data_IF_644931775899
#
_entry.id   IF_644931775899
#
_cell.length_a   1.000
_cell.length_b   1.000
_cell.length_c   1.000
_cell.angle_alpha   90.00
_cell.angle_beta   90.00
_cell.angle_gamma   90.00
#
_symmetry.space_group_name_H-M   'P 1'
#
loop_
_entity.id
_entity.type
_entity.pdbx_description
1 polymer ?
#
# COMPACT_ATOMS: atom_id res chain seq x y z
N UNK A 1 1.95 1.28 4.13
CA UNK A 1 3.39 1.90 4.81
C UNK A 1 3.45 2.78 3.42
N UNK A 2 3.48 1.90 2.14
CA UNK A 2 3.65 2.96 0.66
C UNK A 2 2.77 4.29 0.14
N UNK A 3 1.49 4.15 0.64
CA UNK A 3 0.30 4.54 0.75
C UNK A 3 0.32 6.25 1.60
N UNK A 4 1.44 6.28 3.06
CA UNK A 4 1.79 6.79 3.90
C UNK A 4 2.83 8.13 2.77
N UNK A 5 3.83 7.28 2.49
CA UNK A 5 4.67 8.29 2.61
C UNK A 5 4.34 9.43 0.80
N UNK A 6 4.73 10.83 0.94
CA UNK A 6 4.15 11.35 0.07
C UNK A 6 4.84 11.48 -1.05
N UNK A 7 5.89 10.22 -1.37
CA UNK A 7 6.59 10.61 -2.93
C UNK A 7 6.56 8.94 -2.72
N UNK A 8 5.69 8.14 -3.24
CA UNK A 8 5.68 6.26 -3.38
C UNK A 8 6.72 6.23 -4.29
N UNK A 9 7.24 6.48 -5.59
CA UNK A 9 8.49 6.19 -6.25
C UNK A 9 10.12 6.71 -5.59
N UNK A 10 10.30 7.51 -4.85
CA UNK A 10 10.93 7.88 -4.08
C UNK A 10 11.32 6.65 -2.91
N UNK A 11 10.03 6.24 -2.37
CA UNK A 11 10.51 5.07 -1.51
C UNK A 11 10.79 3.85 -2.19
N UNK A 12 9.93 3.47 -3.19
CA UNK A 12 10.48 1.99 -3.95
C UNK A 12 12.10 2.72 -4.54
N UNK A 13 12.85 3.44 -5.58
CA UNK A 13 13.82 3.67 -5.36
C UNK A 13 14.66 3.42 -4.59
N UNK A 14 14.58 4.24 -3.14
CA UNK A 14 14.91 3.82 -2.02
C UNK A 14 15.35 2.60 -1.90
N UNK A 15 14.02 1.39 -1.51
CA UNK A 15 13.83 0.12 -1.14
C UNK A 15 14.75 -0.58 -2.11
N UNK A 16 14.77 -0.22 -3.35
CA UNK A 16 15.37 -0.93 -4.47
C UNK A 16 17.19 -0.32 -4.27
N UNK A 17 17.60 0.96 -3.80
CA UNK A 17 19.31 1.56 -3.42
C UNK A 17 19.49 0.67 -2.42
N UNK A 18 19.00 0.17 -1.23
CA UNK A 18 19.35 -0.44 0.07
C UNK A 18 18.99 -1.89 -0.07
N UNK A 19 18.35 -2.67 -0.66
CA UNK A 19 18.52 -4.08 -0.85
C UNK A 19 19.67 -4.51 -1.85
N UNK A 20 20.58 -5.27 -1.47
CA UNK A 20 21.17 -6.15 -2.48
C UNK A 20 21.30 -6.61 -3.84
N UNK A 21 22.04 -6.14 -4.74
CA UNK A 21 22.28 -6.59 -5.52
C UNK A 21 21.20 -8.32 -6.09
N UNK A 22 20.51 -8.33 -6.96
CA UNK A 22 19.27 -9.78 -7.10
C UNK A 22 18.38 -9.62 -5.97
N UNK A 23 18.52 -8.79 -4.90
CA UNK A 23 17.20 -9.01 -3.87
C UNK A 23 16.07 -8.59 -4.34
N UNK A 24 15.40 -8.96 -3.66
CA UNK A 24 13.46 -8.71 -3.64
C UNK A 24 13.45 -7.77 -2.45
N UNK A 25 12.46 -6.72 -3.43
CA UNK A 25 11.30 -5.65 -2.43
C UNK A 25 10.43 -6.40 -3.34
N UNK A 26 9.40 -6.13 -2.13
CA UNK A 26 7.93 -6.25 -2.45
C UNK A 26 7.31 -5.85 -1.40
N UNK A 27 5.99 -5.14 -1.52
CA UNK A 27 4.95 -4.05 -0.97
C UNK A 27 3.59 -4.87 -1.24
N UNK A 28 3.14 -4.44 0.12
CA UNK A 28 1.13 -4.66 -0.11
C UNK A 28 0.79 -3.01 0.15
N UNK A 29 -0.41 -2.52 -0.70
CA UNK A 29 -1.56 -1.88 0.35
C UNK A 29 -3.03 -2.29 0.07
N UNK A 30 -3.54 -1.58 0.55
CA UNK A 30 -5.24 -1.97 0.40
C UNK A 30 -6.00 -1.11 -0.78
N UNK A 31 -6.93 -2.12 -1.04
CA UNK A 31 -7.60 -1.72 -2.13
C UNK A 31 -8.49 -0.84 -1.19
N UNK A 32 -8.75 0.76 -0.94
CA UNK A 32 -9.45 1.49 -0.57
C UNK A 32 -10.96 1.57 -1.12
N UNK A 33 -11.42 1.91 -2.30
CA UNK A 33 -12.27 2.36 -3.21
C UNK A 33 -12.55 0.73 -3.47
N UNK A 34 -11.90 -0.05 -4.01
CA UNK A 34 -12.62 -1.41 -4.46
C UNK A 34 -12.88 -2.49 -3.16
N UNK A 35 -12.02 -3.03 -2.56
CA UNK A 35 -11.59 -4.03 -1.63
C UNK A 35 -11.57 -3.69 -0.18
N UNK A 36 -11.92 -2.94 0.13
CA UNK A 36 -12.12 -2.90 1.58
C UNK A 36 -13.95 -2.19 1.92
N UNK A 37 -14.69 -3.54 2.13
CA UNK A 37 -16.24 -3.35 2.35
C UNK A 37 -16.69 -2.91 3.61
N UNK A 38 -16.10 -3.20 4.43
CA UNK A 38 -16.20 -2.83 5.85
C UNK A 38 -15.82 -1.11 6.42
N UNK A 39 -14.69 -1.18 5.38
CA UNK A 39 -14.36 0.09 6.20
C UNK A 39 -15.28 1.32 4.97
N UNK A 40 -15.09 1.02 3.81
CA UNK A 40 -15.75 1.65 2.84
C UNK A 40 -17.49 1.73 3.30
N UNK A 41 -18.19 1.14 4.49
CA UNK A 41 -19.37 1.32 4.93
C UNK A 41 -18.93 2.76 5.74
N UNK A 42 -18.44 2.51 6.43
CA UNK A 42 -18.04 4.24 7.50
C UNK A 42 -18.07 5.06 6.45
N UNK A 43 -17.27 4.82 5.91
CA UNK A 43 -16.81 6.41 4.96
C UNK A 43 -18.01 7.04 3.99
N UNK A 44 -19.00 6.14 3.28
CA UNK A 44 -19.87 6.40 2.54
C UNK A 44 -21.29 6.90 3.59
N UNK A 45 -21.09 6.20 4.81
CA UNK A 45 -22.37 6.71 5.60
C UNK A 45 -21.71 8.02 5.93
N UNK A 46 -20.52 8.31 6.54
CA UNK A 46 -20.25 9.50 7.05
C UNK A 46 -20.49 10.81 5.76
N UNK A 47 -19.96 10.50 4.71
CA UNK A 47 -20.15 11.34 3.50
C UNK A 47 -21.63 11.41 3.28
N UNK A 48 -23.02 10.77 3.31
CA UNK A 48 -23.79 11.06 3.63
C UNK A 48 -24.58 12.24 4.21
N UNK A 49 -24.03 12.32 5.80
CA UNK A 49 -24.31 13.08 6.98
C UNK A 49 -23.84 14.73 6.60
N UNK A 50 -22.84 15.04 6.09
CA UNK A 50 -21.93 16.15 5.88
C UNK A 50 -21.13 16.14 4.93
N UNK A 51 -20.73 17.79 4.28
CA UNK A 51 -20.05 18.59 3.59
C UNK A 51 -18.45 17.75 4.16
N UNK A 52 -17.96 17.92 5.26
CA UNK A 52 -16.76 17.16 6.07
C UNK A 52 -16.57 15.45 5.46
N UNK A 53 -18.12 14.61 5.73
CA UNK A 53 -17.57 13.73 5.55
C UNK A 53 -17.73 13.10 4.30
N UNK A 54 -18.16 13.85 2.78
CA UNK A 54 -17.68 13.94 1.24
C UNK A 54 -16.26 14.59 1.08
N UNK A 55 -15.41 15.29 1.60
CA UNK A 55 -14.17 15.44 1.82
C UNK A 55 -13.61 14.26 2.18
N UNK A 56 -13.72 13.47 3.57
CA UNK A 56 -13.01 12.71 3.94
C UNK A 56 -13.11 11.34 2.61
N UNK A 57 -14.06 11.32 2.44
CA UNK A 57 -14.47 9.98 1.25
C UNK A 57 -13.47 10.52 0.46
N UNK A 58 -13.46 11.22 -0.58
CA UNK A 58 -12.83 11.68 -1.47
C UNK A 58 -11.34 11.69 -1.03
N UNK A 59 -10.74 11.68 -0.14
CA UNK A 59 -9.52 11.72 0.33
C UNK A 59 -9.36 10.51 0.43
N UNK A 60 -9.56 9.76 1.31
CA UNK A 60 -9.16 8.28 1.90
C UNK A 60 -9.57 7.21 0.39
N UNK A 61 -10.52 7.13 -0.41
CA UNK A 61 -11.21 6.52 -1.75
C UNK A 61 -9.54 6.65 -2.62
N UNK A 62 -8.82 7.80 -2.45
CA UNK A 62 -8.09 7.84 -3.78
C UNK A 62 -6.90 8.35 -3.60
N UNK A 63 -6.13 7.46 -2.39
CA UNK A 63 -4.78 7.85 -2.10
C UNK A 63 -3.71 7.02 -3.26
N UNK A 64 -2.58 7.10 -3.01
CA UNK A 64 -1.28 6.72 -4.29
C UNK A 64 -1.23 5.33 -3.90
N UNK A 65 -0.63 4.34 -5.24
CA UNK A 65 -1.08 2.84 -5.47
C UNK A 65 -2.22 2.52 -5.33
N UNK A 66 -2.82 2.62 -4.83
CA UNK A 66 -4.38 1.78 -4.44
C UNK A 66 -5.05 1.46 -5.39
N UNK A 67 -4.75 2.37 -7.15
CA UNK A 67 -5.38 1.72 -8.20
C UNK A 67 -4.47 0.19 -8.41
N UNK A 68 -5.36 -0.60 -9.48
CA UNK A 68 -4.82 -1.55 -10.11
C UNK A 68 -3.88 -1.70 -10.91
N UNK A 69 -2.98 -1.73 -11.16
CA UNK A 69 -2.06 -1.62 -11.74
C UNK A 69 -0.47 -0.46 -11.37
N UNK A 70 -1.13 0.72 -10.41
CA UNK A 70 -0.09 1.78 -10.33
C UNK A 70 1.09 1.17 -9.59
N UNK A 71 1.03 0.53 -8.61
CA UNK A 71 2.06 -0.40 -7.81
C UNK A 71 3.20 -1.09 -9.29
N UNK A 72 2.99 -1.65 -10.01
CA UNK A 72 3.12 -2.47 -10.30
C UNK A 72 3.99 -1.46 -11.53
N UNK A 73 3.71 -0.69 -11.91
CA UNK A 73 3.82 0.33 -13.28
C UNK A 73 5.33 0.99 -11.80
N UNK A 74 5.38 1.56 -11.17
CA UNK A 74 6.15 2.43 -10.28
C UNK A 74 7.50 1.21 -9.66
N UNK A 75 7.18 0.23 -9.81
CA UNK A 75 8.49 -0.83 -9.57
C UNK A 75 9.16 -0.97 -10.78
N UNK A 76 8.50 -1.12 -11.87
CA UNK A 76 9.33 -1.16 -12.75
C UNK A 76 9.73 0.60 -13.74
N UNK A 77 9.42 1.38 -13.42
CA UNK A 77 9.72 2.88 -13.50
C UNK A 77 10.73 2.87 -12.78
N UNK A 78 11.10 2.31 -11.48
CA UNK A 78 12.34 2.05 -10.47
C UNK A 78 13.52 1.30 -11.00
N UNK A 79 13.53 0.97 -12.02
CA UNK A 79 13.87 0.09 -12.29
C UNK A 79 14.31 -1.26 -11.67
N UNK A 80 13.37 -1.99 -10.91
CA UNK A 80 13.09 -3.41 -10.85
C UNK A 80 12.39 -4.56 -12.03
N UNK A 81 13.48 -5.43 -11.77
CA UNK A 81 12.99 -6.56 -12.81
C UNK A 81 11.96 -7.47 -12.11
N UNK A 82 11.29 -8.48 -13.31
CA UNK A 82 10.59 -9.55 -12.70
C UNK A 82 9.67 -8.97 -12.09
N UNK A 83 9.08 -8.13 -12.51
CA UNK A 83 7.75 -6.74 -11.08
C UNK A 83 6.49 -8.02 -11.43
N UNK A 84 6.14 -8.70 -10.98
CA UNK A 84 4.47 -9.27 -10.64
C UNK A 84 3.92 -8.49 -10.00
N UNK A 85 2.53 -8.22 -10.00
CA UNK A 85 1.79 -8.28 -8.67
C UNK A 85 0.62 -8.98 -8.46
N UNK A 86 -0.19 -9.53 -7.33
CA UNK A 86 -1.24 -9.67 -7.34
C UNK A 86 -1.80 -9.40 -6.31
N UNK A 87 -3.30 -9.74 -6.24
CA UNK A 87 -4.75 -9.64 -5.10
C UNK A 87 -4.73 -10.68 -3.93
N UNK A 88 -4.48 -9.79 -2.53
CA UNK A 88 -4.38 -10.75 -1.29
C UNK A 88 -5.94 -10.85 -0.83
N UNK A 89 -6.75 -11.61 -0.89
CA UNK A 89 -8.34 -11.73 -0.11
C UNK A 89 -8.03 -11.67 1.53
N UNK A 90 -8.30 -11.43 2.45
CA UNK A 90 -8.19 -11.95 3.44
C UNK A 90 -9.88 -11.19 4.46
N UNK A 91 -10.08 -11.92 4.98
CA UNK A 91 -11.12 -11.66 5.46
C UNK A 91 -11.01 -10.97 7.17
N UNK A 92 -11.73 -10.20 7.30
CA UNK A 92 -11.55 -9.46 8.79
C UNK A 92 -13.09 -9.87 9.63
N UNK A 93 -12.68 -10.30 10.77
CA UNK A 93 -14.23 -10.86 11.64
C UNK A 93 -13.74 -9.89 12.34
N UNK A 94 -15.09 -9.51 12.83
CA UNK A 94 -15.50 -8.56 14.27
C UNK A 94 -16.52 -9.55 14.57
N UNK A 95 -16.48 -9.61 16.40
CA UNK A 95 -17.70 -9.79 17.11
C UNK A 95 -18.95 -9.21 17.35
N UNK A 96 -19.03 -8.23 16.98
CA UNK A 96 -20.26 -6.92 17.17
C UNK A 96 -19.41 -5.46 16.63
N UNK A 97 -20.58 -4.76 16.62
CA UNK A 97 -20.16 -3.09 16.34
C UNK A 97 -18.64 -2.36 16.84
N UNK A 98 -19.36 -2.76 18.14
CA UNK A 98 -18.02 -1.83 19.35
C UNK A 98 -16.65 -2.54 18.52
N UNK A 99 -15.88 -3.82 18.28
CA UNK A 99 -15.00 -4.54 17.94
C UNK A 99 -14.67 -3.55 16.48
N UNK A 100 -15.99 -3.62 15.72
CA UNK A 100 -15.15 -2.69 14.20
C UNK A 100 -15.29 -1.62 14.59
N UNK A 101 -15.91 -0.59 15.81
CA UNK A 101 -16.05 0.85 15.46
C UNK A 101 -14.51 1.15 16.27
N UNK A 102 -14.57 0.41 17.53
CA UNK A 102 -13.44 0.63 18.70
C UNK A 102 -11.83 1.07 17.56
N UNK A 103 -11.24 0.47 17.26
CA UNK A 103 -10.04 0.56 16.50
C UNK A 103 -10.36 2.24 15.51
N UNK A 104 -11.43 2.50 15.13
CA UNK A 104 -11.40 3.93 14.57
C UNK A 104 -11.84 4.91 15.10
N UNK A 105 -12.79 5.15 16.67
CA UNK A 105 -12.84 5.63 17.25
C UNK A 105 -11.67 6.17 18.34
N UNK A 106 -10.48 5.04 18.33
CA UNK A 106 -9.58 5.68 19.09
C UNK A 106 -8.48 6.68 18.62
N UNK A 107 -8.97 7.16 17.53
CA UNK A 107 -8.23 8.68 17.82
C UNK A 107 -7.06 8.50 15.97
N UNK A 108 -6.66 7.16 15.96
CA UNK A 108 -5.73 6.55 14.61
C UNK A 108 -6.13 7.19 13.85
N UNK A 109 -5.02 6.69 12.60
CA UNK A 109 -5.15 6.43 11.56
C UNK A 109 -6.64 8.19 11.05
N UNK A 110 -6.80 7.92 9.51
CA UNK A 110 -7.43 8.46 8.89
C UNK A 110 -8.62 9.13 9.89
N UNK A 111 -9.31 7.80 10.00
CA UNK A 111 -10.78 7.82 10.54
C UNK A 111 -10.80 8.46 11.77
N UNK A 112 -9.82 7.59 12.99
CA UNK A 112 -9.95 9.17 14.19
C UNK A 112 -9.88 10.14 14.05
N UNK A 113 -8.79 10.90 13.29
CA UNK A 113 -8.54 12.55 13.06
C UNK A 113 -10.08 13.15 12.27
N UNK A 114 -10.52 12.03 11.47
CA UNK A 114 -11.91 12.34 11.02
C UNK A 114 -13.13 12.67 12.37
N UNK A 115 -13.08 11.68 12.85
CA UNK A 115 -14.40 11.77 13.91
C UNK A 115 -14.07 12.56 15.18
N UNK A 116 -12.60 13.10 15.61
CA UNK A 116 -12.10 13.94 15.61
C UNK A 116 -12.43 15.17 16.20
N UNK A 117 -12.15 15.58 14.24
CA UNK A 117 -13.12 17.04 13.89
C UNK A 117 -14.05 17.14 14.16
N UNK A 118 -14.60 16.18 14.33
CA UNK A 118 -16.69 16.96 14.17
C UNK A 118 -16.91 17.29 15.72
N UNK A 119 -17.93 17.70 15.91
CA UNK A 119 -18.24 17.92 17.25
C UNK A 119 -18.99 16.72 18.37
N UNK A 120 -19.07 16.80 19.10
CA UNK A 120 -20.09 15.81 19.79
C UNK A 120 -21.36 15.34 19.47
N UNK A 121 -22.40 15.80 19.12
CA UNK A 121 -23.27 15.71 18.17
C UNK A 121 -23.12 15.22 17.10
N UNK A 122 -22.45 15.38 16.34
CA UNK A 122 -22.01 15.07 14.91
C UNK A 122 -21.19 13.42 14.83
N UNK A 123 -20.53 13.71 16.01
CA UNK A 123 -19.74 12.51 16.52
C UNK A 123 -20.74 11.13 16.54
N UNK A 124 -21.61 11.48 17.56
CA UNK A 124 -22.88 10.40 18.25
C UNK A 124 -23.69 10.34 16.83
N UNK A 125 -23.69 11.34 15.95
CA UNK A 125 -24.70 10.88 14.89
C UNK A 125 -24.15 9.94 13.70
N UNK A 126 -22.85 10.06 13.45
CA UNK A 126 -22.32 9.40 12.76
C UNK A 126 -22.08 7.97 13.24
N UNK A 127 -21.89 7.68 14.57
CA UNK A 127 -21.38 6.47 15.19
C UNK A 127 -23.03 6.02 14.91
N UNK A 128 -23.75 6.32 15.28
CA UNK A 128 -25.64 5.79 15.01
C UNK A 128 -25.30 5.41 13.65
N UNK A 129 -25.35 6.02 12.62
CA UNK A 129 -25.77 5.82 11.71
C UNK A 129 -24.38 4.67 11.26
N UNK A 130 -23.43 4.74 11.41
CA UNK A 130 -22.91 3.50 11.23
C UNK A 130 -23.21 2.75 12.10
N UNK A 131 -23.53 2.52 13.14
CA UNK A 131 -23.93 0.94 13.90
C UNK A 131 -25.32 0.57 12.83
N UNK A 132 -25.93 1.34 12.61
CA UNK A 132 -27.33 1.06 11.82
C UNK A 132 -26.62 0.48 10.41
N UNK A 133 -25.80 1.03 9.47
CA UNK A 133 -25.48 0.37 8.82
C UNK A 133 -24.23 -1.24 8.48
N UNK A 134 -24.09 -0.99 10.37
CA UNK A 134 -22.91 -2.36 10.49
C UNK A 134 -24.44 -3.76 10.02
N UNK A 135 -25.32 -3.14 11.36
CA UNK A 135 -26.60 -4.21 11.51
C UNK A 135 -26.97 -4.40 10.48
N UNK A 136 -27.30 -3.89 9.49
CA UNK A 136 -27.56 -4.00 8.22
C UNK A 136 -29.15 -4.68 8.55
N UNK A 137 -29.95 -4.31 9.40
CA UNK A 137 -31.50 -4.72 9.30
C UNK A 137 -31.30 -5.83 10.35
N UNK A 138 -30.17 -6.30 11.10
CA UNK A 138 -29.97 -7.41 12.05
C UNK A 138 -29.73 -7.48 13.27
N UNK A 139 -29.74 -7.90 14.32
CA UNK A 139 -28.87 -7.65 15.76
C UNK A 139 -27.71 -7.17 15.70
N UNK A 140 -27.22 -6.69 16.79
CA UNK A 140 -25.64 -6.55 16.56
C UNK A 140 -25.10 -7.66 16.72
N UNK A 141 -24.18 -7.80 16.22
CA UNK A 141 -22.99 -9.04 16.88
C UNK A 141 -22.18 -9.89 15.64
N UNK A 142 -22.20 -10.84 15.51
CA UNK A 142 -20.56 -11.20 14.09
C UNK A 142 -20.67 -10.87 13.38
N UNK A 143 -19.90 -10.05 12.09
CA UNK A 143 -19.99 -9.81 11.10
C UNK A 143 -18.31 -10.30 10.26
N UNK A 144 -18.37 -10.14 8.96
CA UNK A 144 -17.04 -10.60 8.24
C UNK A 144 -16.99 -9.92 7.38
N UNK A 145 -15.87 -9.25 7.13
CA UNK A 145 -15.71 -7.98 5.75
C UNK A 145 -14.55 -9.02 4.95
N UNK A 146 -15.42 -9.30 3.83
CA UNK A 146 -13.69 -9.72 2.72
C UNK A 146 -12.79 -8.19 2.09
N UNK A 147 -11.76 -8.09 2.66
CA UNK A 147 -11.09 -7.12 2.12
C UNK A 147 -9.58 -7.97 0.73
N UNK A 148 -9.15 -7.01 0.05
CA UNK A 148 -8.16 -6.99 -1.08
C UNK A 148 -6.89 -6.18 -0.55
N UNK A 149 -5.89 -6.67 -0.58
CA UNK A 149 -4.83 -5.56 -0.56
C UNK A 149 -4.34 -5.95 -1.84
N UNK A 150 -3.54 -5.72 -2.87
CA UNK A 150 -2.87 -5.30 -3.58
C UNK A 150 -1.23 -5.89 -3.32
N UNK A 151 -0.53 -6.73 -3.87
CA UNK A 151 0.63 -6.88 -3.35
C UNK A 151 1.49 -7.19 -4.87
N UNK A 152 3.20 -6.63 -4.84
CA UNK A 152 4.14 -6.38 -5.68
C UNK A 152 5.18 -6.88 -5.03
N UNK A 153 5.48 -7.66 -6.14
CA UNK A 153 7.52 -7.61 -6.04
C UNK A 153 8.32 -7.69 -7.15
N UNK A 154 9.11 -7.09 -6.66
CA UNK A 154 10.42 -7.02 -7.99
C UNK A 154 11.42 -7.51 -7.49
N UNK A 155 12.69 -7.71 -8.44
CA UNK A 155 14.14 -7.76 -7.82
C UNK A 155 14.73 -6.80 -8.25
N UNK A 156 16.04 -6.34 -7.39
CA UNK A 156 16.98 -5.43 -8.07
C UNK A 156 18.15 -6.32 -9.01
N UNK A 157 18.16 -4.96 -10.14
CA UNK A 157 19.56 -6.13 -10.86
C UNK A 157 20.39 -6.61 -10.67
N UNK A 158 21.44 -7.75 -10.56
CA UNK A 158 22.64 -8.09 -10.67
C UNK A 158 23.99 -6.83 -10.06
N UNK A 159 24.25 -6.66 -9.92
CA UNK A 159 25.83 -5.98 -10.07
C UNK A 159 26.35 -6.57 -10.79
N UNK A 160 26.46 -6.49 -13.00
CA UNK A 160 27.38 -6.87 -13.90
C UNK A 160 28.78 -6.81 -13.04
N UNK A 161 29.40 -7.69 -12.68
CA UNK A 161 30.44 -8.14 -12.08
C UNK A 161 31.41 -7.76 -13.96
N UNK A 162 32.75 -6.23 -13.85
CA UNK A 162 33.14 -5.78 -14.73
C UNK A 162 33.94 -7.10 -15.22
N UNK A 163 34.11 -7.25 -16.07
CA UNK A 163 35.12 -8.24 -17.01
C UNK A 163 36.58 -7.96 -16.42
N UNK A 164 37.34 -8.69 -15.52
CA UNK A 164 38.58 -8.65 -15.27
C UNK A 164 38.85 -8.29 -16.92
N UNK A 165 39.84 -7.32 -17.15
CA UNK A 165 40.06 -7.07 -18.64
C UNK A 165 41.54 -7.80 -17.96
N UNK A 166 41.30 -9.37 -18.35
CA UNK A 166 43.27 -10.17 -18.24
C UNK A 166 44.31 -8.90 -19.02
N UNK A 167 45.08 -7.94 -18.73
CA UNK A 167 45.93 -7.36 -18.86
C UNK A 167 46.90 -8.45 -18.95
N UNK A 168 47.24 -8.82 -20.30
CA UNK A 168 48.69 -8.99 -20.26
C UNK A 168 48.55 -9.09 -21.85
N UNK A 169 48.98 -7.88 -22.39
CA UNK A 169 49.76 -7.86 -23.59
C UNK A 169 51.09 -7.64 -23.50
N UNK A 170 51.60 -8.94 -23.82
CA UNK A 170 52.88 -8.38 -25.06
C UNK A 170 54.09 -8.18 -24.31
N UNK A 171 54.78 -8.47 -23.74
CA UNK A 171 56.44 -8.41 -23.62
C UNK A 171 57.10 -9.24 -25.12
N UNK A 172 56.96 -7.86 -26.08
CA UNK A 172 58.39 -8.31 -27.28
C UNK A 172 59.42 -8.60 -26.96
N UNK A 173 60.37 -9.45 -26.91
CA UNK A 173 61.92 -9.69 -27.06
C UNK A 173 62.44 -9.30 -28.04
N UNK A 174 63.07 -8.12 -28.01
CA UNK A 174 64.01 -8.00 -28.88
C UNK A 174 65.28 -9.18 -29.41
N UNK A 175 65.03 -9.07 -30.94
CA UNK A 175 65.85 -10.49 -31.07
C UNK A 175 67.61 -10.59 -30.98
N UNK A 176 67.59 -11.56 -31.51
CA UNK A 176 69.45 -11.77 -31.76
C UNK A 176 69.39 -12.34 -32.61
N UNK A 177 70.51 -11.84 -33.79
CA UNK A 177 70.79 -12.71 -34.93
C UNK A 177 72.14 -13.34 -35.17
N UNK A 178 72.20 -14.26 -35.81
CA UNK A 178 73.04 -14.92 -36.56
C UNK A 178 74.24 -15.24 -35.27
N UNK A 179 74.86 -16.63 -35.52
CA UNK A 179 75.93 -17.51 -36.54
C UNK A 179 75.46 -18.76 -36.59
#
# INVERSE_FOLDING_TARGET
MLHFVTDAGKAVAEMRRVVRPGGVVAASVWDHLGGMPGMRMMVHTVAALSEAGRQFRERYCYQPMMRPGEMKATFIEQGLLEVSATQLMIRMDYSNFDDYWSPMAAGEGPFGKFLSSLDAPDRARAEAAVREAYQAGQPDGPRSFANVAWACRGARPESTKKPVASGWEGVTVPGRGRR
#
